data_IF_582844520874
#
_entry.id   IF_582844520874
#
_cell.length_a   1.000
_cell.length_b   1.000
_cell.length_c   1.000
_cell.angle_alpha   90.00
_cell.angle_beta   90.00
_cell.angle_gamma   90.00
#
_symmetry.space_group_name_H-M   'P 1'
#
loop_
_entity.id
_entity.type
_entity.pdbx_description
1 polymer ?
#
# COMPACT_ATOMS: atom_id res chain seq x y z
N UNK A 1 8.33 -10.50 32.73
CA UNK A 1 8.88 -9.54 31.42
C UNK A 1 7.34 -10.22 30.44
N UNK A 2 6.51 -9.42 30.82
CA UNK A 2 5.12 -9.70 29.61
C UNK A 2 6.23 -8.98 28.61
N UNK A 3 5.73 -9.96 27.53
CA UNK A 3 6.20 -9.88 25.94
C UNK A 3 5.52 -8.39 25.76
N UNK A 4 6.03 -7.30 25.09
CA UNK A 4 4.95 -6.64 24.53
C UNK A 4 4.56 -6.61 23.46
N UNK A 5 3.07 -6.68 22.72
CA UNK A 5 2.61 -7.34 21.21
C UNK A 5 3.42 -6.40 20.74
N UNK A 6 3.87 -7.05 19.39
CA UNK A 6 4.52 -6.18 18.24
C UNK A 6 3.48 -5.46 17.45
N UNK A 7 4.15 -4.28 17.49
CA UNK A 7 3.31 -2.59 16.94
C UNK A 7 3.01 -3.31 15.61
N UNK A 8 3.59 -4.16 14.57
CA UNK A 8 3.28 -4.51 13.49
C UNK A 8 1.94 -6.01 13.35
N UNK A 9 1.45 -5.26 12.25
CA UNK A 9 -0.03 -5.94 12.22
C UNK A 9 0.41 -7.46 10.57
N UNK A 10 -0.27 -8.29 10.87
CA UNK A 10 -0.16 -9.38 9.46
C UNK A 10 -1.88 -9.19 8.96
N UNK A 11 -1.38 -9.80 7.50
CA UNK A 11 -2.57 -9.68 6.51
C UNK A 11 -3.50 -10.60 7.34
N UNK A 12 -4.77 -10.46 7.49
CA UNK A 12 -5.75 -11.27 7.49
C UNK A 12 -5.89 -12.50 6.93
N UNK A 13 -6.64 -13.30 7.15
CA UNK A 13 -6.88 -14.40 6.56
C UNK A 13 -7.24 -14.67 4.96
N UNK A 14 -6.67 -15.03 3.90
CA UNK A 14 -6.90 -14.82 2.52
C UNK A 14 -8.21 -15.55 2.19
N UNK A 15 -9.37 -15.83 1.08
CA UNK A 15 -10.44 -16.66 0.85
C UNK A 15 -9.99 -17.55 -0.32
N UNK A 16 -10.54 -18.73 -0.09
CA UNK A 16 -10.73 -20.23 -0.61
C UNK A 16 -10.67 -19.81 -2.15
N UNK A 17 -10.51 -20.66 -2.90
CA UNK A 17 -10.15 -21.33 -4.05
C UNK A 17 -11.49 -20.60 -4.73
N UNK A 18 -12.92 -20.56 -4.66
CA UNK A 18 -13.91 -20.54 -4.99
C UNK A 18 -13.94 -18.94 -5.09
N UNK A 19 -13.74 -17.56 -4.39
CA UNK A 19 -13.88 -16.27 -4.22
C UNK A 19 -12.49 -15.79 -5.42
N UNK A 20 -11.46 -16.85 -5.45
CA UNK A 20 -10.40 -16.52 -5.91
C UNK A 20 -10.79 -16.76 -7.50
N UNK A 21 -11.15 -17.83 -7.65
CA UNK A 21 -11.73 -17.86 -9.41
C UNK A 21 -12.97 -16.74 -9.78
N UNK A 22 -13.45 -16.42 -8.76
CA UNK A 22 -14.35 -15.48 -8.67
C UNK A 22 -13.53 -13.76 -8.92
N UNK A 23 -12.93 -13.48 -8.54
CA UNK A 23 -11.74 -12.48 -8.45
C UNK A 23 -11.15 -12.73 -9.95
N UNK A 24 -10.54 -13.54 -10.13
CA UNK A 24 -9.79 -13.87 -11.73
C UNK A 24 -11.09 -13.41 -12.67
N UNK A 25 -11.87 -14.06 -12.42
CA UNK A 25 -13.13 -13.38 -13.89
C UNK A 25 -13.38 -12.25 -13.38
N UNK A 26 -13.95 -11.41 -12.60
CA UNK A 26 -14.12 -10.14 -12.18
C UNK A 26 -13.05 -9.30 -12.66
N UNK A 27 -11.66 -9.38 -12.67
CA UNK A 27 -10.83 -8.67 -13.38
C UNK A 27 -10.59 -8.69 -14.75
N UNK A 28 -10.30 -10.25 -15.09
CA UNK A 28 -9.87 -10.62 -16.31
C UNK A 28 -11.32 -9.91 -17.73
N UNK A 29 -12.50 -9.86 -17.01
CA UNK A 29 -13.53 -8.75 -17.66
C UNK A 29 -13.40 -7.75 -17.94
N UNK A 30 -12.52 -7.22 -16.68
CA UNK A 30 -12.48 -5.37 -16.76
C UNK A 30 -11.43 -5.15 -17.93
N UNK A 31 -10.07 -6.52 -17.80
CA UNK A 31 -9.41 -6.18 -18.55
C UNK A 31 -9.93 -5.91 -20.19
N UNK A 32 -10.50 -7.12 -20.38
CA UNK A 32 -10.90 -7.39 -21.62
C UNK A 32 -11.76 -6.40 -22.14
N UNK A 33 -12.45 -5.44 -21.70
CA UNK A 33 -13.56 -4.05 -21.79
C UNK A 33 -12.62 -2.69 -22.11
N UNK A 34 -11.57 -2.88 -21.84
CA UNK A 34 -10.41 -1.84 -22.35
C UNK A 34 -9.49 -1.25 -21.29
N UNK A 35 -8.66 -0.23 -21.14
CA UNK A 35 -7.68 -0.14 -20.66
C UNK A 35 -8.16 0.90 -19.44
N UNK A 36 -7.90 1.27 -17.96
CA UNK A 36 -8.57 1.85 -17.21
C UNK A 36 -9.72 1.56 -16.66
N UNK A 37 -10.54 0.45 -16.96
CA UNK A 37 -12.07 0.17 -16.90
C UNK A 37 -12.46 0.24 -15.23
N UNK A 38 -13.18 0.48 -15.38
CA UNK A 38 -13.95 0.64 -13.73
C UNK A 38 -14.19 -1.00 -13.40
N UNK A 39 -14.16 -1.07 -12.63
CA UNK A 39 -14.48 -2.64 -11.60
C UNK A 39 -15.98 -2.03 -11.16
N UNK A 40 -17.05 -2.46 -11.37
CA UNK A 40 -18.18 -3.11 -10.61
C UNK A 40 -17.68 -4.12 -9.87
N UNK A 41 -17.52 -3.62 -8.33
CA UNK A 41 -17.18 -4.93 -7.02
C UNK A 41 -18.43 -4.85 -6.63
N UNK A 42 -19.26 -6.07 -6.93
CA UNK A 42 -20.55 -6.46 -6.74
C UNK A 42 -20.59 -7.79 -5.44
N UNK A 43 -18.64 -8.55 -5.40
CA UNK A 43 -18.80 -9.69 -4.78
C UNK A 43 -18.75 -10.21 -3.56
N UNK A 44 -19.49 -11.03 -2.79
CA UNK A 44 -19.71 -10.98 -1.10
C UNK A 44 -18.82 -11.11 -0.77
N UNK A 45 -17.51 -11.21 -1.21
CA UNK A 45 -15.99 -11.44 -0.17
C UNK A 45 -15.89 -9.84 0.13
N UNK A 46 -14.98 -9.29 0.97
CA UNK A 46 -14.21 -7.86 1.12
C UNK A 46 -13.70 -7.80 0.34
N UNK A 47 -13.77 -6.21 -0.25
CA UNK A 47 -12.82 -5.79 -1.33
C UNK A 47 -11.67 -5.81 -1.30
N UNK A 48 -10.90 -5.78 -0.34
CA UNK A 48 -9.24 -5.42 -0.12
C UNK A 48 -8.85 -7.16 -0.33
N UNK A 49 -9.59 -8.42 -0.27
CA UNK A 49 -9.21 -9.93 -0.36
C UNK A 49 -9.04 -9.98 -2.16
N UNK A 50 -10.17 -9.63 -2.62
CA UNK A 50 -10.08 -9.25 -4.35
C UNK A 50 -8.58 -9.05 -4.62
N UNK A 51 -8.36 -7.43 -4.39
CA UNK A 51 -7.34 -6.15 -4.40
C UNK A 51 -5.89 -7.44 -4.08
N UNK A 52 -5.69 -7.90 -2.58
CA UNK A 52 -4.76 -8.31 -2.56
C UNK A 52 -4.21 -9.67 -3.88
N UNK A 53 -5.57 -10.39 -3.70
CA UNK A 53 -5.48 -11.47 -4.67
C UNK A 53 -4.56 -11.20 -6.13
N UNK A 54 -5.54 -9.95 -6.82
CA UNK A 54 -4.79 -9.86 -7.77
C UNK A 54 -3.64 -9.24 -8.15
N UNK A 55 -3.20 -8.51 -7.17
CA UNK A 55 -2.19 -7.89 -6.95
C UNK A 55 -0.93 -8.78 -6.79
N UNK A 56 -1.17 -9.59 -5.91
CA UNK A 56 -0.46 -10.64 -5.86
C UNK A 56 -0.22 -11.48 -6.76
N UNK A 57 -1.25 -12.35 -7.31
CA UNK A 57 -0.88 -13.47 -8.74
C UNK A 57 -1.10 -12.83 -10.30
N UNK A 58 -1.77 -11.52 -10.38
CA UNK A 58 -1.22 -11.39 -11.60
C UNK A 58 0.16 -10.34 -11.84
N UNK A 59 0.73 -10.22 -10.82
CA UNK A 59 2.11 -9.75 -10.32
C UNK A 59 1.67 -7.81 -11.07
N UNK A 60 0.70 -7.71 -10.44
CA UNK A 60 0.26 -6.00 -10.94
C UNK A 60 1.48 -5.34 -10.27
N UNK A 61 0.98 -3.54 -10.26
CA UNK A 61 1.46 -2.95 -9.29
C UNK A 61 0.30 -1.60 -8.97
N UNK A 62 -0.04 -1.93 -7.67
CA UNK A 62 -1.36 -1.10 -7.03
C UNK A 62 -0.50 0.35 -7.10
N UNK A 63 -1.58 1.66 -7.60
CA UNK A 63 -1.41 2.76 -6.81
C UNK A 63 -3.00 3.52 -6.29
N UNK A 64 -2.88 3.79 -4.85
CA UNK A 64 -3.54 4.43 -4.50
C UNK A 64 -3.84 6.26 -4.78
N UNK A 65 -5.01 6.34 -4.75
CA UNK A 65 -5.30 7.94 -4.84
C UNK A 65 -6.87 8.15 -4.70
N UNK A 66 -6.47 9.91 -3.99
CA UNK A 66 -8.07 10.35 -3.85
C UNK A 66 -8.29 10.72 -5.18
N UNK A 67 -8.04 10.67 -6.10
CA UNK A 67 -8.26 11.33 -7.61
C UNK A 67 -8.80 9.76 -8.17
N UNK A 68 -10.00 10.00 -8.96
CA UNK A 68 -10.64 8.52 -9.14
C UNK A 68 -10.59 8.89 -10.85
N UNK A 69 -10.05 9.96 -11.66
CA UNK A 69 -9.96 10.69 -12.58
C UNK A 69 -8.69 10.62 -13.92
N UNK A 70 -7.82 9.91 -12.92
CA UNK A 70 -6.24 9.26 -13.60
C UNK A 70 -6.66 8.59 -14.99
N UNK A 71 -6.37 9.13 -16.34
CA UNK A 71 -6.32 8.19 -17.23
C UNK A 71 -4.77 7.70 -17.61
N UNK A 72 -3.83 8.49 -17.14
CA UNK A 72 -1.99 8.00 -16.80
C UNK A 72 -1.52 8.46 -15.72
N UNK A 73 -0.69 8.17 -15.46
CA UNK A 73 0.05 8.49 -14.57
C UNK A 73 1.48 9.18 -15.43
N UNK A 74 2.09 9.97 -15.26
CA UNK A 74 2.98 10.78 -15.23
C UNK A 74 4.09 10.84 -14.27
N UNK A 75 5.30 10.67 -14.47
CA UNK A 75 6.49 10.69 -13.69
C UNK A 75 6.30 12.08 -12.85
N UNK A 76 6.40 12.06 -11.73
CA UNK A 76 6.67 13.23 -11.10
C UNK A 76 7.96 13.14 -9.64
N UNK A 77 8.30 14.10 -9.75
CA UNK A 77 9.33 14.20 -8.19
C UNK A 77 8.32 14.33 -7.34
N UNK A 78 8.98 13.01 -6.49
CA UNK A 78 8.19 12.60 -5.22
C UNK A 78 9.38 13.13 -3.72
N UNK A 79 9.15 13.64 -2.95
CA UNK A 79 9.85 14.10 -1.71
C UNK A 79 10.11 13.47 -0.79
N UNK A 80 10.85 11.57 -0.65
CA UNK A 80 10.84 10.64 0.27
C UNK A 80 12.55 11.28 0.76
N UNK A 81 12.93 10.53 1.84
CA UNK A 81 13.73 10.51 2.69
C UNK A 81 15.00 8.99 2.06
N UNK A 82 14.10 8.00 1.15
CA UNK A 82 15.25 7.18 0.65
C UNK A 82 15.54 7.47 -0.87
N UNK A 83 16.45 7.46 -0.86
CA UNK A 83 16.87 7.75 -2.80
C UNK A 83 15.71 7.26 -3.47
N UNK A 84 15.65 5.79 -3.65
CA UNK A 84 14.39 5.15 -4.47
C UNK A 84 13.63 6.06 -4.33
N UNK A 85 12.75 6.59 -3.30
CA UNK A 85 11.55 7.23 -3.53
C UNK A 85 11.70 8.42 -4.03
N UNK A 86 12.60 9.36 -3.89
CA UNK A 86 13.21 10.55 -4.19
C UNK A 86 13.22 10.19 -5.71
N UNK A 87 12.86 9.65 -6.50
CA UNK A 87 13.06 10.07 -8.52
C UNK A 87 11.58 10.62 -8.67
N UNK A 88 12.38 11.36 -10.24
CA UNK A 88 10.79 11.54 -10.61
C UNK A 88 10.60 10.46 -11.18
N UNK A 89 9.30 9.60 -10.82
CA UNK A 89 9.02 8.23 -11.34
C UNK A 89 7.00 8.53 -10.93
N UNK A 90 6.33 7.79 -11.78
CA UNK A 90 5.28 6.40 -11.54
C UNK A 90 5.48 6.04 -10.20
N UNK A 91 5.47 5.74 -9.11
CA UNK A 91 5.62 5.08 -7.73
C UNK A 91 4.33 4.03 -7.64
N UNK A 92 4.08 3.09 -7.07
CA UNK A 92 3.55 2.24 -6.81
C UNK A 92 3.66 1.16 -5.69
N UNK A 93 3.05 -0.32 -5.42
CA UNK A 93 3.23 -1.07 -5.02
C UNK A 93 2.46 -2.19 -5.30
N UNK A 94 3.84 -3.68 -5.39
CA UNK A 94 2.82 -4.80 -5.44
C UNK A 94 2.52 -5.27 -4.32
N UNK A 95 1.60 -4.56 -3.13
CA UNK A 95 1.22 -4.75 -1.86
C UNK A 95 -0.07 -4.04 -2.43
N UNK A 96 -1.28 -4.58 -2.71
CA UNK A 96 -2.92 -3.50 -2.80
C UNK A 96 -3.30 -3.19 -1.54
N UNK A 97 -2.95 -3.81 -0.04
CA UNK A 97 -3.61 -2.79 1.54
C UNK A 97 -2.42 -1.65 1.07
N UNK A 98 -1.28 -1.36 1.03
CA UNK A 98 -0.10 -0.97 0.96
C UNK A 98 -0.84 0.41 0.33
N UNK A 99 -1.13 0.42 -0.71
CA UNK A 99 -1.91 0.98 -1.96
C UNK A 99 -3.20 1.62 -1.35
N UNK A 100 -4.13 0.87 -0.77
CA UNK A 100 -5.54 1.27 -0.60
C UNK A 100 -5.56 2.34 1.17
N UNK A 101 -4.23 2.25 1.75
CA UNK A 101 -3.62 3.20 2.46
C UNK A 101 -3.65 4.19 2.24
N UNK A 102 -2.82 5.17 0.95
CA UNK A 102 -2.49 5.50 0.76
C UNK A 102 -4.01 6.63 -0.06
N UNK A 103 -5.15 5.42 -0.50
CA UNK A 103 -6.16 6.32 -1.66
C UNK A 103 -7.51 6.50 -0.49
N UNK A 104 -7.57 5.93 0.72
CA UNK A 104 -8.19 6.11 1.88
C UNK A 104 -7.74 7.49 2.75
N UNK A 105 -6.77 8.31 2.37
CA UNK A 105 -6.43 9.47 3.92
C UNK A 105 -6.71 10.54 2.68
N UNK A 106 -7.57 11.56 3.47
CA UNK A 106 -7.60 13.01 3.08
C UNK A 106 -6.79 13.50 3.46
N UNK A 107 -5.47 13.71 2.70
CA UNK A 107 -4.64 14.57 2.93
C UNK A 107 -4.74 15.93 2.25
N UNK A 108 -5.51 15.92 1.38
CA UNK A 108 -6.37 17.62 0.89
C UNK A 108 -6.44 18.58 1.66
N UNK A 109 -7.42 17.87 2.58
CA UNK A 109 -7.92 19.07 3.79
C UNK A 109 -7.58 18.52 4.93
N UNK A 110 -6.69 17.72 5.24
CA UNK A 110 -6.01 17.38 6.36
C UNK A 110 -4.65 17.53 6.98
N UNK A 111 -3.71 18.20 6.48
CA UNK A 111 -2.16 18.33 6.20
C UNK A 111 -1.81 17.28 7.71
N UNK A 112 -0.70 16.30 6.81
CA UNK A 112 -0.77 15.05 7.74
C UNK A 112 0.63 14.27 7.35
N UNK A 113 1.34 13.81 8.69
CA UNK A 113 3.13 13.21 8.51
C UNK A 113 2.34 11.90 8.46
N UNK A 114 2.84 11.20 7.61
CA UNK A 114 2.90 9.27 8.03
C UNK A 114 4.02 8.79 8.16
N UNK A 115 4.21 7.95 9.15
CA UNK A 115 4.62 6.51 9.65
C UNK A 115 3.97 5.59 9.06
N UNK A 116 4.56 4.55 8.27
CA UNK A 116 3.72 3.52 7.20
C UNK A 116 5.07 2.33 6.94
N UNK A 117 5.12 1.09 6.71
CA UNK A 117 5.81 0.21 6.24
C UNK A 117 4.74 -1.32 5.90
N UNK A 118 5.18 -1.44 5.07
CA UNK A 118 4.70 -3.16 4.45
C UNK A 118 5.94 -3.65 4.22
N UNK A 119 6.08 -4.77 4.34
CA UNK A 119 7.18 -5.36 3.82
C UNK A 119 7.05 -7.00 4.58
N UNK A 120 7.90 -7.99 3.35
CA UNK A 120 8.35 -9.05 3.68
C UNK A 120 9.48 -9.67 3.91
N UNK A 121 9.82 -10.55 5.11
CA UNK A 121 11.33 -10.79 5.26
C UNK A 121 11.43 -11.81 4.69
N UNK A 122 12.67 -11.78 4.16
CA UNK A 122 13.28 -13.37 3.52
C UNK A 122 13.97 -14.18 4.57
N UNK A 123 13.67 -15.32 4.14
CA UNK A 123 13.38 -16.95 4.85
C UNK A 123 14.97 -17.24 4.72
N UNK A 124 15.29 -18.21 5.64
CA UNK A 124 16.68 -18.91 5.52
C UNK A 124 16.76 -19.81 4.18
N UNK A 125 15.64 -20.00 3.54
CA UNK A 125 15.52 -20.78 2.58
C UNK A 125 15.36 -20.13 1.10
N UNK A 126 15.39 -18.57 1.32
CA UNK A 126 15.39 -17.44 0.00
C UNK A 126 13.56 -17.12 0.36
N UNK A 127 13.04 -17.58 0.45
CA UNK A 127 11.34 -17.53 0.46
C UNK A 127 11.26 -16.33 0.96
N UNK A 128 9.75 -15.94 0.40
CA UNK A 128 9.58 -14.55 1.41
C UNK A 128 8.44 -15.07 2.07
N UNK A 129 8.63 -14.41 3.53
CA UNK A 129 7.51 -14.70 4.94
C UNK A 129 6.07 -13.60 4.86
N UNK A 130 4.96 -13.96 5.34
CA UNK A 130 4.23 -12.95 5.65
C UNK A 130 4.19 -11.54 5.30
N UNK A 131 3.56 -10.75 4.42
CA UNK A 131 3.41 -9.17 5.10
C UNK A 131 3.36 -8.90 6.36
N UNK A 132 4.43 -8.18 6.91
CA UNK A 132 4.08 -7.45 8.10
C UNK A 132 3.60 -5.34 7.56
N UNK A 133 2.69 -5.21 8.35
CA UNK A 133 2.37 -3.70 8.37
C UNK A 133 2.61 -2.67 9.59
N UNK A 134 2.38 -1.79 9.23
CA UNK A 134 2.49 -0.50 10.05
C UNK A 134 1.90 0.28 9.62
N UNK A 135 0.51 1.09 10.40
CA UNK A 135 0.36 1.92 10.27
C UNK A 135 -0.37 3.03 10.80
N UNK A 136 0.42 4.57 10.77
CA UNK A 136 0.28 5.65 11.57
C UNK A 136 0.34 6.94 10.93
N UNK A 137 -0.57 7.72 11.47
CA UNK A 137 -0.92 9.16 10.82
C UNK A 137 -0.68 10.21 11.99
N UNK A 138 -0.49 11.56 11.35
CA UNK A 138 -0.55 12.41 12.91
C UNK A 138 -1.65 12.41 13.63
N UNK A 139 -1.59 12.52 15.45
CA UNK A 139 -2.61 12.30 15.76
C UNK A 139 -4.17 13.39 15.59
N UNK A 140 -3.75 14.57 15.09
CA UNK A 140 -4.92 14.87 14.55
C UNK A 140 -5.56 14.73 13.55
N UNK A 141 -5.35 14.58 12.90
CA UNK A 141 -5.76 13.85 11.54
C UNK A 141 -6.52 12.86 11.64
N UNK A 142 -5.98 11.46 12.62
CA UNK A 142 -6.73 10.05 13.35
C UNK A 142 -7.77 10.75 13.84
N UNK A 143 -7.73 11.84 15.20
CA UNK A 143 -8.88 12.54 16.03
C UNK A 143 -9.99 12.74 14.83
N UNK A 144 -9.85 13.96 13.70
CA UNK A 144 -10.56 14.01 12.56
C UNK A 144 -11.21 13.50 11.79
N UNK A 145 -10.58 11.86 11.79
CA UNK A 145 -10.79 10.58 10.91
C UNK A 145 -10.61 11.07 9.60
N UNK A 146 -9.73 11.75 8.94
CA UNK A 146 -9.47 12.20 8.07
C UNK A 146 -9.40 11.61 6.90
N UNK A 147 -10.20 10.88 6.71
CA UNK A 147 -10.28 9.47 6.26
C UNK A 147 -11.60 9.47 4.99
N UNK A 148 -11.27 9.43 3.60
CA UNK A 148 -12.47 9.37 2.37
C UNK A 148 -12.22 8.50 1.83
N UNK A 149 -13.46 8.18 0.93
CA UNK A 149 -13.56 7.23 -0.66
C UNK A 149 -12.43 7.52 -1.78
N UNK A 150 -11.58 6.65 -2.33
CA UNK A 150 -10.41 7.20 -3.33
C UNK A 150 -10.80 5.30 -4.09
N UNK A 151 -9.44 5.49 -5.17
CA UNK A 151 -9.50 4.70 -6.01
C UNK A 151 -8.00 4.10 -5.93
N UNK A 152 -8.14 2.91 -6.01
CA UNK A 152 -7.12 2.02 -6.74
C UNK A 152 -6.58 1.65 -8.38
N UNK A 153 -5.41 2.20 -8.74
CA UNK A 153 -5.62 1.80 -9.75
C UNK A 153 -4.27 0.32 -10.29
N UNK A 154 -4.60 -0.59 -11.02
CA UNK A 154 -4.40 -1.53 -11.22
C UNK A 154 -3.19 -1.63 -12.74
N UNK A 155 -2.05 -1.51 -12.19
CA UNK A 155 -1.17 -0.91 -13.63
C UNK A 155 0.03 -2.02 -14.04
N UNK A 156 0.22 -1.97 -15.20
CA UNK A 156 0.77 -3.19 -15.81
C UNK A 156 2.42 -3.22 -15.11
N UNK A 157 3.27 -3.90 -14.63
CA UNK A 157 4.69 -3.95 -14.17
C UNK A 157 5.41 -3.78 -14.95
N UNK A 158 5.20 -4.34 -16.30
CA UNK A 158 6.67 -3.94 -17.27
C UNK A 158 7.37 -2.91 -17.08
N UNK A 159 7.10 -1.53 -16.65
CA UNK A 159 8.16 -0.72 -17.03
C UNK A 159 8.46 -0.38 -15.44
N UNK A 160 8.07 -0.92 -14.34
CA UNK A 160 8.51 -0.83 -13.02
C UNK A 160 9.76 -1.49 -12.58
N UNK A 161 10.56 -1.02 -11.61
CA UNK A 161 11.62 -1.60 -11.42
C UNK A 161 11.46 -1.62 -9.70
N UNK A 162 12.09 -2.75 -9.06
CA UNK A 162 11.81 -2.65 -7.58
C UNK A 162 12.67 -2.32 -6.53
N UNK A 163 11.94 -1.68 -5.63
CA UNK A 163 12.91 -1.24 -4.65
C UNK A 163 13.77 -2.52 -4.29
N UNK A 164 15.07 -2.02 -3.96
CA UNK A 164 16.41 -3.64 -3.44
C UNK A 164 15.73 -3.65 -1.99
N UNK A 165 15.66 -4.49 -1.49
CA UNK A 165 15.41 -5.16 -0.16
C UNK A 165 16.39 -4.25 0.77
N UNK A 166 15.83 -3.61 1.85
CA UNK A 166 16.88 -3.10 2.70
C UNK A 166 17.52 -4.21 4.22
N UNK A 167 18.43 -3.93 4.43
CA UNK A 167 18.87 -4.61 6.07
C UNK A 167 18.38 -4.19 7.08
N UNK A 168 17.62 -5.00 7.47
CA UNK A 168 16.55 -4.58 8.76
C UNK A 168 17.02 -5.95 10.06
N UNK A 169 17.92 -5.19 11.21
CA UNK A 169 17.82 -6.49 12.12
C UNK A 169 19.03 -7.72 11.52
N UNK A 170 20.02 -7.39 10.72
CA UNK A 170 20.70 -8.43 9.95
C UNK A 170 19.67 -9.11 9.12
N UNK A 171 18.45 -9.43 8.50
CA UNK A 171 17.71 -9.62 7.80
C UNK A 171 17.22 -9.04 6.94
N UNK A 172 17.10 -9.72 5.24
CA UNK A 172 16.81 -9.02 4.00
C UNK A 172 15.06 -8.47 4.50
N UNK A 173 14.33 -7.26 4.42
CA UNK A 173 13.38 -6.81 4.32
C UNK A 173 12.89 -5.93 3.08
N UNK A 174 12.10 -6.79 2.48
CA UNK A 174 11.43 -6.30 0.83
C UNK A 174 9.93 -5.38 1.17
N UNK A 175 10.80 -4.24 0.95
CA UNK A 175 9.44 -2.97 0.32
C UNK A 175 8.80 -3.56 -0.26
N UNK A 176 7.46 -3.66 -0.81
CA UNK A 176 6.96 -3.60 -1.97
C UNK A 176 6.86 -2.33 -3.04
N UNK A 177 7.62 -1.44 -2.41
CA UNK A 177 7.43 -0.22 -3.59
C UNK A 177 8.46 -0.62 -4.53
N UNK A 178 7.66 0.28 -5.63
CA UNK A 178 8.30 0.03 -7.03
C UNK A 178 7.76 1.77 -7.91
N UNK A 179 8.75 1.77 -8.86
CA UNK A 179 9.05 2.84 -9.20
C UNK A 179 9.19 2.69 -11.18
N UNK A 180 8.26 3.22 -11.60
CA UNK A 180 8.65 3.58 -13.34
C UNK A 180 9.44 4.84 -13.47
N UNK A 181 10.42 4.92 -14.67
CA UNK A 181 10.44 6.47 -15.27
C UNK A 181 9.80 6.71 -16.81
N UNK A 182 8.48 6.15 -16.94
CA UNK A 182 7.52 5.95 -17.85
C UNK A 182 6.29 6.57 -17.48
N UNK A 183 5.61 7.32 -18.00
CA UNK A 183 3.93 7.13 -18.18
C UNK A 183 3.20 5.71 -18.13
N UNK A 184 2.28 5.53 -17.29
CA UNK A 184 2.02 4.46 -17.33
C UNK A 184 0.20 4.62 -17.13
N UNK A 185 -0.52 3.36 -18.59
CA UNK A 185 -2.06 3.72 -18.29
C UNK A 185 -2.58 2.34 -17.62
N UNK A 186 -3.23 2.72 -16.60
CA UNK A 186 -3.55 1.74 -15.95
C UNK A 186 -4.37 0.11 -16.65
N UNK A 187 -4.33 -0.72 -16.11
CA UNK A 187 -5.41 -2.07 -16.95
C UNK A 187 -6.61 -1.93 -16.71
N UNK A 188 -6.74 -1.11 -15.12
CA UNK A 188 -8.03 -0.92 -14.74
C UNK A 188 -7.96 -0.18 -13.81
N UNK A 189 -9.11 -0.16 -12.91
CA UNK A 189 -9.28 0.79 -11.30
C UNK A 189 -10.64 0.10 -10.70
N UNK A 190 -10.05 -0.13 -9.17
CA UNK A 190 -11.54 0.24 -8.64
C UNK A 190 -11.79 1.27 -7.29
N UNK A 191 -12.94 1.44 -6.98
CA UNK A 191 -13.52 2.46 -5.90
C UNK A 191 -13.18 2.01 -5.16
N UNK A 192 -12.60 2.72 -3.84
CA UNK A 192 -12.42 2.12 -2.48
C UNK A 192 -13.17 3.26 -1.85
N UNK A 193 -13.55 2.64 -0.46
CA UNK A 193 -13.83 3.57 0.91
C UNK A 193 -13.10 3.28 1.90
N UNK A 194 -13.06 4.01 2.86
CA UNK A 194 -12.00 3.98 4.48
C UNK A 194 -12.84 2.16 4.83
N UNK A 195 -13.88 2.40 5.06
CA UNK A 195 -14.38 0.57 5.34
C UNK A 195 -13.78 -0.75 4.51
N UNK A 196 -13.41 -0.57 3.29
CA UNK A 196 -12.78 -1.60 2.63
C UNK A 196 -11.41 -2.12 3.27
N UNK A 197 -10.75 -1.02 3.48
CA UNK A 197 -9.42 -1.38 4.57
C UNK A 197 -9.72 -1.91 5.51
N UNK A 198 -9.11 -3.45 5.61
CA UNK A 198 -9.09 -3.76 6.98
C UNK A 198 -8.15 -3.96 8.49
N UNK A 199 -7.56 -2.76 7.90
CA UNK A 199 -6.68 -2.30 8.88
C UNK A 199 -6.98 -1.01 9.84
N UNK A 200 -8.55 -0.25 9.10
CA UNK A 200 -8.73 0.86 9.65
C UNK A 200 -8.62 1.30 11.11
N UNK A 201 -9.09 0.98 12.05
CA UNK A 201 -9.40 0.78 12.98
C UNK A 201 -8.06 0.45 14.17
N UNK A 202 -6.94 0.26 13.12
CA UNK A 202 -5.75 -0.13 13.92
C UNK A 202 -4.53 1.07 13.19
N UNK A 203 -5.28 1.34 12.44
CA UNK A 203 -4.31 3.27 11.90
C UNK A 203 -3.86 3.52 13.31
N UNK A 204 -2.81 3.59 13.49
CA UNK A 204 -2.26 4.79 15.04
C UNK A 204 -2.03 6.46 15.04
N UNK A 205 -2.32 6.73 15.93
CA UNK A 205 -1.95 8.35 15.73
C UNK A 205 -0.63 8.42 16.80
N UNK A 206 -0.07 9.22 15.64
CA UNK A 206 1.41 9.84 16.25
C UNK A 206 1.56 11.32 16.61
N UNK A 207 2.67 11.88 17.47
CA UNK A 207 2.88 13.22 17.65
C UNK A 207 3.82 13.47 16.38
N UNK A 208 3.55 14.33 15.53
CA UNK A 208 4.89 14.81 14.61
C UNK A 208 6.35 15.40 15.46
N UNK A 209 6.00 15.85 15.80
CA UNK A 209 7.76 16.20 16.33
C UNK A 209 8.34 15.17 17.13
N UNK A 210 7.89 14.69 17.56
CA UNK A 210 8.30 13.48 18.57
C UNK A 210 9.26 12.53 17.55
N UNK A 211 8.07 12.29 16.76
CA UNK A 211 8.26 10.92 15.77
C UNK A 211 9.46 11.64 14.68
N UNK A 212 9.49 12.88 14.58
CA UNK A 212 10.78 13.46 13.84
C UNK A 212 11.73 13.22 14.50
N UNK A 213 11.85 13.78 15.81
CA UNK A 213 13.37 13.96 16.99
C UNK A 213 13.52 12.59 17.25
N UNK A 214 13.12 11.48 16.85
CA UNK A 214 13.30 9.85 17.35
C UNK A 214 14.06 9.24 16.13
N UNK A 215 13.21 9.81 14.85
CA UNK A 215 13.63 9.43 14.01
C UNK A 215 14.90 9.67 13.53
N UNK A 216 15.44 11.47 14.20
CA UNK A 216 16.99 11.90 14.07
C UNK A 216 17.83 10.97 14.71
N UNK A 217 17.45 10.86 15.97
CA UNK A 217 18.26 10.62 16.85
C UNK A 217 19.07 9.07 16.72
N UNK A 218 17.70 8.35 16.27
CA UNK A 218 17.90 6.64 16.01
C UNK A 218 17.02 6.27 14.88
N UNK A 219 17.91 6.77 13.19
CA UNK A 219 17.06 6.40 11.97
C UNK A 219 16.77 4.43 12.00
N UNK A 220 17.19 4.06 12.50
CA UNK A 220 17.03 2.41 12.65
C UNK A 220 16.25 1.93 13.76
N UNK A 221 15.44 2.79 14.76
CA UNK A 221 14.49 2.75 15.69
C UNK A 221 12.88 2.66 15.09
N UNK A 222 12.33 2.36 13.71
CA UNK A 222 11.51 1.93 13.66
C UNK A 222 10.78 1.35 14.29
N UNK A 223 8.94 1.43 14.33
CA UNK A 223 8.42 2.75 14.22
C UNK A 223 8.65 3.81 15.29
N UNK A 224 9.11 4.03 15.62
CA UNK A 224 9.29 5.28 16.84
C UNK A 224 8.53 5.69 18.03
N UNK A 225 8.13 4.58 18.50
CA UNK A 225 6.92 4.36 18.99
C UNK A 225 6.87 4.90 20.83
N UNK A 226 8.30 4.92 21.19
CA UNK A 226 8.23 4.68 22.75
C UNK A 226 9.78 6.12 22.63
#
# INVERSE_FOLDING_TARGET
>A
MTEQPSPFLTRPPMPGAEAQAAFDALFDDAVAAGPNTLIDYDLPWPRWQFISHIVDTRQLISHGSPDGAIEQFEPRQSHDAHPFGNRQAVYGASDGLWSMYYAILDRATHPMLLVNSAARVELDDGSLGDPFYFFSISQPALDARAFRAGTLYLLPRDSFEQMPPLMVGGQRAHVPQWASLKAVTPLARIAVAPEDFPFLEQIRGHDDALILERAKSDPDGFPWLD
#
